data_IF_644477278626
#
_entry.id   IF_644477278626
#
_cell.length_a   1.000
_cell.length_b   1.000
_cell.length_c   1.000
_cell.angle_alpha   90.00
_cell.angle_beta   90.00
_cell.angle_gamma   90.00
#
_symmetry.space_group_name_H-M   'P 1'
#
loop_
_entity.id
_entity.type
_entity.pdbx_description
1 polymer ?
#
# COMPACT_ATOMS: atom_id res chain seq x y z
N UNK A 1 33.32 28.01 43.53
CA UNK A 1 32.72 27.52 42.40
C UNK A 1 33.38 28.48 41.35
N UNK A 2 34.15 27.17 40.91
CA UNK A 2 34.11 26.78 39.40
C UNK A 2 32.76 26.88 38.82
N UNK A 3 32.85 27.11 37.16
CA UNK A 3 34.00 27.14 36.19
C UNK A 3 33.82 27.72 35.34
N UNK A 4 34.86 28.08 34.69
CA UNK A 4 34.48 28.49 33.11
C UNK A 4 36.23 28.18 32.17
N UNK A 5 36.19 27.50 31.33
CA UNK A 5 37.36 27.55 30.61
C UNK A 5 37.58 26.37 29.50
N UNK A 6 37.20 26.89 28.03
CA UNK A 6 37.80 25.87 27.15
C UNK A 6 39.19 25.36 27.20
N UNK A 7 39.29 23.91 26.82
CA UNK A 7 40.60 23.46 26.07
C UNK A 7 40.33 21.95 25.45
N UNK A 8 40.05 21.81 24.25
CA UNK A 8 40.79 20.90 23.17
C UNK A 8 41.60 19.79 24.01
N UNK A 9 41.62 18.51 23.89
CA UNK A 9 42.49 17.10 23.84
C UNK A 9 41.63 16.29 23.34
N UNK A 10 42.00 15.83 21.90
CA UNK A 10 41.86 14.50 20.87
C UNK A 10 42.43 13.41 22.23
N UNK A 11 41.36 12.29 22.18
CA UNK A 11 42.08 10.90 21.71
C UNK A 11 41.06 9.62 20.84
N UNK A 12 41.46 9.47 19.83
CA UNK A 12 41.42 8.01 19.58
C UNK A 12 40.16 7.40 19.68
N UNK A 13 39.24 7.44 18.09
CA UNK A 13 38.67 6.19 17.79
C UNK A 13 40.35 5.02 17.38
N UNK A 14 39.98 4.24 17.93
CA UNK A 14 40.96 2.92 17.46
C UNK A 14 39.73 2.21 16.45
N UNK A 15 40.00 2.06 15.24
CA UNK A 15 39.30 1.42 14.04
C UNK A 15 39.77 -0.14 14.90
N UNK A 16 38.65 -0.95 15.10
CA UNK A 16 38.59 -2.41 14.94
C UNK A 16 38.16 -2.54 13.55
N UNK A 17 38.67 -2.67 12.73
CA UNK A 17 38.32 -3.53 11.72
C UNK A 17 38.45 -4.99 11.99
N UNK A 18 36.66 -5.79 12.29
CA UNK A 18 37.27 -6.83 11.83
C UNK A 18 36.89 -7.33 10.31
N UNK A 19 37.97 -7.62 9.79
CA UNK A 19 37.53 -8.29 8.22
C UNK A 19 36.61 -9.34 8.61
N UNK A 20 36.02 -9.60 8.13
CA UNK A 20 34.65 -10.54 7.61
C UNK A 20 34.97 -11.24 6.48
N UNK A 21 36.10 -12.14 6.40
CA UNK A 21 36.53 -13.20 5.83
C UNK A 21 35.31 -13.69 5.08
N UNK A 22 34.81 -14.13 4.03
CA UNK A 22 34.15 -14.77 3.02
C UNK A 22 33.92 -16.27 3.79
N UNK A 23 33.39 -16.91 4.44
CA UNK A 23 33.15 -18.50 4.78
C UNK A 23 32.04 -18.64 3.84
N UNK A 24 32.26 -19.67 2.67
CA UNK A 24 31.72 -20.00 1.46
C UNK A 24 30.14 -21.19 2.65
N UNK A 25 29.23 -20.74 2.14
CA UNK A 25 27.57 -21.75 2.47
C UNK A 25 27.73 -22.97 1.99
N UNK A 26 28.72 -23.81 2.87
CA UNK A 26 28.47 -25.15 3.05
C UNK A 26 28.88 -25.74 4.32
N UNK A 27 28.27 -26.61 4.72
CA UNK A 27 27.88 -27.57 5.86
C UNK A 27 27.36 -26.40 6.84
N UNK A 28 25.71 -26.45 6.78
CA UNK A 28 24.99 -26.61 7.90
C UNK A 28 24.37 -28.31 7.68
N UNK A 29 24.55 -28.93 8.84
CA UNK A 29 23.77 -30.58 8.24
C UNK A 29 22.53 -30.52 9.36
N UNK A 30 21.03 -30.21 8.49
CA UNK A 30 19.64 -30.51 8.90
C UNK A 30 20.10 -31.35 9.96
N UNK A 31 19.32 -31.10 11.31
CA UNK A 31 18.62 -32.33 11.89
C UNK A 31 18.26 -31.67 12.74
N UNK A 32 17.58 -30.41 12.47
CA UNK A 32 16.10 -30.48 13.20
C UNK A 32 14.78 -31.34 12.64
N UNK A 33 14.29 -32.26 13.09
CA UNK A 33 13.33 -33.23 12.88
C UNK A 33 11.79 -31.90 13.29
N UNK A 34 11.64 -31.22 12.15
CA UNK A 34 10.33 -30.90 12.39
C UNK A 34 9.49 -31.80 11.97
N UNK A 35 8.29 -32.22 12.78
CA UNK A 35 7.01 -32.41 12.44
C UNK A 35 6.50 -32.24 11.37
N UNK A 36 6.45 -33.21 10.66
CA UNK A 36 5.56 -33.07 9.44
C UNK A 36 4.18 -32.22 9.50
N UNK A 37 3.56 -31.35 8.53
CA UNK A 37 2.32 -30.41 8.64
C UNK A 37 1.11 -31.71 8.93
N UNK A 38 0.52 -31.67 9.82
CA UNK A 38 -0.35 -32.82 9.79
C UNK A 38 -1.51 -32.16 9.06
N UNK A 39 -2.03 -32.78 8.07
CA UNK A 39 -3.16 -32.82 7.64
C UNK A 39 -4.23 -31.96 7.53
N UNK A 40 -4.47 -32.15 8.89
CA UNK A 40 -6.21 -31.81 9.77
C UNK A 40 -5.80 -29.96 9.85
N UNK A 41 -4.60 -29.70 10.01
CA UNK A 41 -4.06 -28.10 9.92
C UNK A 41 -4.20 -27.47 11.50
N UNK A 42 -4.23 -28.40 12.80
CA UNK A 42 -3.96 -28.44 14.02
C UNK A 42 -2.23 -28.51 14.28
N UNK A 43 -2.13 -26.79 15.15
CA UNK A 43 -0.60 -26.54 15.47
C UNK A 43 -0.23 -27.53 17.11
N UNK A 44 0.42 -28.41 17.06
CA UNK A 44 0.86 -29.08 18.11
C UNK A 44 2.11 -28.82 18.70
N UNK A 45 2.90 -27.18 18.30
CA UNK A 45 3.92 -26.55 19.15
C UNK A 45 3.33 -26.24 20.40
N UNK A 46 4.19 -26.71 21.35
CA UNK A 46 3.66 -26.50 22.90
C UNK A 46 5.12 -26.06 23.97
N UNK A 47 4.92 -25.65 24.76
CA UNK A 47 6.57 -25.09 25.63
C UNK A 47 7.51 -25.78 25.17
N UNK A 48 7.36 -27.15 25.47
CA UNK A 48 8.30 -28.32 25.74
C UNK A 48 8.71 -28.02 24.15
N UNK A 49 8.51 -28.00 22.97
CA UNK A 49 8.61 -28.00 21.46
C UNK A 49 9.42 -26.96 21.05
N UNK A 50 9.22 -25.71 22.07
CA UNK A 50 10.10 -24.49 21.71
C UNK A 50 11.34 -24.50 22.60
N UNK A 51 11.57 -25.47 23.44
CA UNK A 51 12.82 -25.83 24.48
C UNK A 51 14.15 -26.41 23.72
N UNK A 52 13.75 -27.03 22.76
CA UNK A 52 15.32 -28.16 22.35
C UNK A 52 15.72 -27.02 21.63
N UNK A 53 16.39 -26.10 21.40
CA UNK A 53 17.75 -25.93 20.42
C UNK A 53 18.55 -25.66 21.12
N UNK A 54 19.70 -26.69 21.18
CA UNK A 54 21.17 -26.75 21.81
C UNK A 54 22.29 -25.86 21.19
N UNK A 55 22.65 -24.55 21.55
CA UNK A 55 23.77 -23.88 21.08
C UNK A 55 24.49 -24.50 20.74
N UNK A 56 25.30 -23.68 18.94
CA UNK A 56 26.87 -24.87 18.76
C UNK A 56 27.78 -24.62 19.86
N UNK A 57 27.43 -23.74 21.25
CA UNK A 57 29.25 -23.35 21.73
C UNK A 57 28.92 -23.81 23.64
N UNK A 58 27.70 -24.55 23.55
CA UNK A 58 27.92 -25.31 25.07
C UNK A 58 27.60 -24.70 25.82
N UNK A 59 27.04 -23.41 25.82
CA UNK A 59 26.83 -22.42 27.24
C UNK A 59 25.18 -22.83 26.95
N UNK A 60 24.67 -23.31 28.15
CA UNK A 60 23.34 -23.58 28.59
C UNK A 60 22.89 -22.04 29.44
N UNK A 61 22.24 -21.26 28.03
CA UNK A 61 21.24 -19.78 28.15
C UNK A 61 19.85 -20.67 28.64
N UNK A 62 19.62 -20.80 29.90
CA UNK A 62 18.64 -20.80 29.78
C UNK A 62 17.48 -19.60 29.28
N UNK A 63 16.55 -19.63 28.59
CA UNK A 63 15.93 -18.36 28.28
C UNK A 63 14.80 -18.40 28.38
N UNK A 64 14.32 -19.45 29.22
CA UNK A 64 13.09 -19.32 29.71
C UNK A 64 13.30 -18.58 31.14
N UNK A 65 14.45 -18.71 31.73
CA UNK A 65 14.58 -17.56 32.77
C UNK A 65 14.07 -16.34 32.58
N UNK A 66 14.83 -15.77 30.94
CA UNK A 66 14.88 -14.65 30.82
C UNK A 66 13.16 -14.27 30.41
N UNK A 67 12.26 -14.93 29.66
CA UNK A 67 11.09 -14.62 28.97
C UNK A 67 9.85 -15.06 28.88
N UNK A 68 10.22 -16.34 30.22
CA UNK A 68 8.79 -16.40 30.70
C UNK A 68 7.70 -15.06 30.91
N UNK A 69 7.72 -14.02 31.25
CA UNK A 69 7.18 -13.44 31.95
C UNK A 69 7.11 -12.21 31.14
N UNK A 70 6.03 -11.18 31.05
CA UNK A 70 6.38 -9.81 30.52
C UNK A 70 7.15 -9.22 31.50
N UNK A 71 8.21 -8.01 31.20
CA UNK A 71 8.64 -7.57 32.21
C UNK A 71 7.98 -6.23 32.64
N UNK A 72 6.55 -5.89 31.86
CA UNK A 72 5.81 -4.83 32.29
C UNK A 72 4.88 -4.80 33.45
N UNK A 73 4.24 -6.30 33.24
CA UNK A 73 2.83 -6.83 34.06
C UNK A 73 3.05 -8.20 34.71
N UNK A 74 4.42 -8.68 34.15
CA UNK A 74 4.70 -10.02 34.72
C UNK A 74 3.81 -11.11 34.59
N UNK A 75 3.01 -11.01 33.83
CA UNK A 75 1.93 -12.29 33.34
C UNK A 75 2.63 -13.00 32.08
N UNK A 76 2.44 -14.65 32.51
CA UNK A 76 2.92 -15.72 31.60
C UNK A 76 1.94 -15.37 30.29
N UNK A 77 3.02 -16.06 29.35
CA UNK A 77 2.63 -16.26 27.77
C UNK A 77 1.58 -17.35 27.98
N UNK A 78 -0.07 -17.40 27.25
CA UNK A 78 -0.83 -18.52 27.23
C UNK A 78 -0.68 -19.76 26.35
N UNK A 79 -0.04 -18.86 24.87
CA UNK A 79 0.09 -20.00 24.35
C UNK A 79 1.38 -19.92 22.69
N UNK A 80 2.06 -20.75 22.47
CA UNK A 80 3.46 -20.82 21.84
C UNK A 80 3.33 -20.65 20.49
N UNK A 81 4.04 -20.16 19.78
CA UNK A 81 3.58 -20.59 18.09
C UNK A 81 5.13 -19.94 17.67
N UNK A 82 5.76 -21.11 16.99
CA UNK A 82 7.20 -20.92 15.97
C UNK A 82 7.40 -20.39 14.88
N UNK A 83 8.28 -19.95 14.44
CA UNK A 83 8.88 -18.94 13.42
C UNK A 83 8.21 -20.05 11.87
N UNK A 84 8.24 -21.27 11.96
CA UNK A 84 7.71 -22.19 10.78
C UNK A 84 5.89 -21.63 10.97
N UNK A 85 5.15 -21.44 11.59
CA UNK A 85 3.86 -21.55 12.03
C UNK A 85 3.54 -19.92 11.56
N UNK A 86 4.63 -19.32 11.81
CA UNK A 86 3.87 -17.85 11.45
C UNK A 86 4.17 -17.62 10.08
N UNK A 87 5.46 -18.08 9.66
CA UNK A 87 5.01 -18.00 8.48
C UNK A 87 4.95 -18.42 7.52
N UNK A 88 4.35 -19.94 7.78
CA UNK A 88 3.54 -20.86 7.08
C UNK A 88 1.94 -21.15 7.11
N UNK A 89 1.16 -20.10 8.14
CA UNK A 89 -0.13 -20.16 8.00
C UNK A 89 -0.71 -18.84 7.79
N UNK A 90 -1.76 -18.91 7.25
CA UNK A 90 -2.69 -17.68 6.44
C UNK A 90 -3.50 -16.95 7.74
N UNK A 91 -3.76 -15.64 8.01
CA UNK A 91 -4.14 -14.96 8.53
C UNK A 91 -5.58 -14.76 9.87
N UNK A 92 -6.05 -15.86 9.16
CA UNK A 92 -7.37 -16.60 9.67
C UNK A 92 -7.17 -18.09 10.42
N UNK A 93 -6.18 -18.66 10.13
CA UNK A 93 -5.96 -19.68 11.12
C UNK A 93 -5.04 -19.03 12.73
N UNK A 94 -4.48 -18.35 12.52
CA UNK A 94 -3.65 -17.04 13.66
C UNK A 94 -5.25 -16.34 14.48
N UNK A 95 -6.03 -16.18 13.30
CA UNK A 95 -7.60 -15.24 14.01
C UNK A 95 -7.79 -16.48 14.66
N UNK A 96 -8.46 -17.70 14.03
CA UNK A 96 -8.95 -18.93 14.57
C UNK A 96 -7.83 -19.44 16.13
N UNK A 97 -7.20 -19.42 15.91
CA UNK A 97 -6.55 -19.68 17.57
C UNK A 97 -6.93 -18.06 18.45
N UNK A 98 -6.71 -17.21 18.27
CA UNK A 98 -7.17 -16.41 19.37
C UNK A 98 -8.65 -16.11 19.35
N UNK A 99 -9.99 -16.64 18.83
CA UNK A 99 -11.10 -16.49 18.69
C UNK A 99 -11.81 -18.28 20.07
N UNK A 100 -10.24 -18.94 19.93
CA UNK A 100 -10.66 -19.99 20.39
C UNK A 100 -10.35 -20.04 22.05
N UNK A 101 -9.80 -19.01 22.80
CA UNK A 101 -9.66 -18.98 23.96
C UNK A 101 -9.61 -17.45 24.67
N UNK A 102 -10.67 -17.29 25.44
CA UNK A 102 -11.24 -16.04 25.72
C UNK A 102 -10.16 -14.87 26.58
N UNK A 103 -8.92 -15.09 26.96
CA UNK A 103 -8.01 -14.63 27.62
C UNK A 103 -6.82 -14.72 27.99
N UNK A 104 -6.15 -14.99 26.22
CA UNK A 104 -4.95 -15.58 26.41
C UNK A 104 -3.85 -14.55 25.75
N UNK A 105 -2.37 -14.48 25.99
CA UNK A 105 -1.13 -13.78 25.71
C UNK A 105 -0.57 -14.72 24.98
N UNK A 106 -0.27 -14.31 23.57
CA UNK A 106 0.40 -15.37 22.61
C UNK A 106 2.26 -14.84 22.85
N UNK A 107 3.10 -15.75 22.48
CA UNK A 107 4.04 -15.93 22.18
C UNK A 107 4.82 -16.53 20.99
N UNK A 108 5.40 -15.49 20.17
CA UNK A 108 5.59 -15.80 18.79
C UNK A 108 7.35 -16.04 18.38
N UNK A 109 8.31 -16.70 18.37
CA UNK A 109 8.96 -17.20 17.93
C UNK A 109 8.96 -17.07 16.62
N UNK A 110 10.51 -16.05 16.74
CA UNK A 110 11.04 -15.36 15.11
C UNK A 110 12.77 -16.14 15.02
N UNK A 111 12.53 -16.39 14.06
CA UNK A 111 14.13 -16.97 13.55
C UNK A 111 14.59 -15.57 12.72
N UNK A 112 15.69 -14.85 13.11
CA UNK A 112 16.10 -13.85 12.40
C UNK A 112 17.72 -14.32 12.82
N UNK A 113 18.49 -14.13 12.04
CA UNK A 113 19.87 -14.50 11.43
C UNK A 113 21.01 -14.30 13.04
N UNK A 114 20.38 -13.38 14.14
CA UNK A 114 21.01 -13.32 15.36
C UNK A 114 20.08 -14.07 16.55
N UNK A 115 19.80 -14.98 16.69
CA UNK A 115 19.28 -16.02 17.79
C UNK A 115 18.46 -14.95 19.02
N UNK A 116 17.31 -13.77 18.43
CA UNK A 116 16.89 -12.89 19.25
C UNK A 116 15.18 -13.78 19.41
N UNK A 117 14.53 -13.87 20.94
CA UNK A 117 12.77 -14.30 20.85
C UNK A 117 12.25 -12.40 21.26
N UNK A 118 11.12 -12.76 20.50
CA UNK A 118 10.18 -11.30 20.77
C UNK A 118 9.30 -11.67 21.81
N UNK A 119 8.22 -11.08 22.03
CA UNK A 119 6.92 -11.10 22.93
C UNK A 119 5.97 -9.99 23.21
N UNK A 120 5.33 -10.10 22.36
CA UNK A 120 3.81 -9.36 22.70
C UNK A 120 2.63 -9.20 24.01
N UNK A 121 3.15 -7.86 24.65
CA UNK A 121 1.86 -7.83 25.37
C UNK A 121 0.75 -7.46 25.12
N UNK A 122 -0.76 -7.99 24.90
CA UNK A 122 -1.92 -7.41 25.04
C UNK A 122 -2.41 -6.60 25.75
N UNK A 123 -1.71 -6.94 27.25
CA UNK A 123 -2.62 -6.01 28.20
C UNK A 123 -1.57 -4.64 28.40
N UNK A 124 -0.32 -4.68 28.39
CA UNK A 124 0.79 -3.31 27.99
C UNK A 124 0.62 -2.67 26.57
N UNK A 125 0.18 -3.22 25.58
CA UNK A 125 0.23 -3.02 24.35
C UNK A 125 1.76 -2.18 23.67
N UNK A 126 2.70 -3.81 24.20
CA UNK A 126 4.17 -3.82 23.74
C UNK A 126 4.73 -5.01 23.75
N UNK A 127 6.01 -4.75 23.27
CA UNK A 127 6.82 -5.72 23.22
C UNK A 127 7.99 -6.05 24.25
N UNK A 128 8.78 -7.17 24.58
CA UNK A 128 9.71 -6.99 25.60
C UNK A 128 10.87 -6.67 25.12
N UNK A 129 11.14 -6.42 23.77
CA UNK A 129 12.77 -6.05 23.43
C UNK A 129 11.77 -5.13 22.10
N UNK A 130 12.59 -4.05 22.12
CA UNK A 130 12.59 -2.90 21.20
C UNK A 130 12.89 -2.77 19.96
N UNK A 131 14.10 -3.83 19.76
CA UNK A 131 14.87 -3.47 18.52
C UNK A 131 14.05 -4.39 17.56
N UNK A 132 13.25 -5.72 17.56
CA UNK A 132 12.29 -6.13 16.63
C UNK A 132 11.36 -5.89 15.98
N UNK A 133 10.57 -5.00 16.71
CA UNK A 133 9.76 -4.20 16.30
C UNK A 133 9.41 -3.52 14.52
N UNK A 134 10.81 -2.74 14.25
CA UNK A 134 11.34 -1.99 13.30
C UNK A 134 11.35 -2.54 12.41
N UNK A 135 12.28 -3.79 12.27
CA UNK A 135 12.78 -4.34 11.31
C UNK A 135 11.87 -5.76 10.60
N UNK A 136 10.37 -6.40 11.28
CA UNK A 136 9.70 -7.51 11.04
C UNK A 136 8.41 -7.59 11.24
N UNK A 137 8.11 -6.36 12.52
CA UNK A 137 6.83 -6.60 13.17
C UNK A 137 5.65 -5.58 12.59
N UNK A 138 6.78 -4.34 12.00
CA UNK A 138 6.01 -2.86 11.55
C UNK A 138 5.72 -4.00 10.14
N UNK A 139 6.04 -4.55 8.97
CA UNK A 139 5.46 -5.01 8.37
C UNK A 139 4.34 -5.86 8.28
N UNK A 140 4.38 -6.96 9.24
CA UNK A 140 3.78 -7.58 9.47
C UNK A 140 2.19 -7.22 9.96
N UNK A 141 2.48 -6.04 10.89
CA UNK A 141 0.96 -5.60 11.53
C UNK A 141 0.69 -4.70 10.15
N UNK A 142 1.22 -3.49 9.76
CA UNK A 142 1.04 -3.75 8.56
C UNK A 142 0.47 -4.19 7.30
N UNK A 143 0.44 -5.36 7.07
CA UNK A 143 -0.39 -6.41 6.39
C UNK A 143 -1.75 -6.86 7.16
N UNK A 144 -2.16 -6.34 7.78
CA UNK A 144 -3.19 -6.56 8.43
C UNK A 144 -3.92 -5.32 8.93
N UNK A 145 -4.47 -4.47 8.18
CA UNK A 145 -4.70 -3.32 8.39
C UNK A 145 -5.19 -2.69 10.22
N UNK A 146 -4.09 -1.49 10.42
CA UNK A 146 -4.57 -1.08 11.62
C UNK A 146 -6.10 -0.59 11.87
N UNK A 147 -7.22 -1.37 12.17
CA UNK A 147 -8.18 -0.82 12.34
C UNK A 147 -8.31 -0.10 13.11
N UNK A 148 -9.04 1.20 13.08
CA UNK A 148 -9.47 2.32 14.25
C UNK A 148 -10.69 1.29 15.30
N UNK A 149 -10.60 1.38 16.75
CA UNK A 149 -12.30 1.37 17.14
C UNK A 149 -13.61 1.40 16.77
N UNK A 150 -13.22 2.34 15.66
CA UNK A 150 -14.65 2.66 14.71
C UNK A 150 -14.16 3.79 14.02
N UNK A 151 -15.12 3.51 13.01
CA UNK A 151 -14.72 4.34 11.47
C UNK A 151 -14.37 5.64 11.96
N UNK A 152 -13.84 6.38 11.30
CA UNK A 152 -13.57 7.78 11.50
C UNK A 152 -13.90 8.27 9.55
N UNK A 153 -15.76 8.55 9.99
CA UNK A 153 -16.87 8.78 8.99
C UNK A 153 -16.34 10.68 8.96
N UNK A 154 -14.98 11.13 9.11
CA UNK A 154 -15.03 13.14 9.12
C UNK A 154 -14.31 12.88 7.65
N UNK A 155 -15.79 13.67 7.01
CA UNK A 155 -14.99 14.00 5.20
C UNK A 155 -14.46 15.03 5.11
N UNK A 156 -12.99 15.43 4.13
CA UNK A 156 -12.12 16.40 3.72
C UNK A 156 -13.09 16.49 1.97
N UNK A 157 -13.64 17.52 1.90
CA UNK A 157 -14.89 17.56 0.77
C UNK A 157 -14.34 18.57 0.19
N UNK A 158 -13.99 19.27 -1.25
CA UNK A 158 -13.65 20.28 -2.17
C UNK A 158 -14.47 20.71 -3.15
N UNK A 159 -15.01 21.43 -3.70
CA UNK A 159 -15.44 22.24 -4.76
C UNK A 159 -14.71 22.94 -5.89
N UNK A 160 -14.59 22.57 -7.26
CA UNK A 160 -13.78 23.19 -8.35
C UNK A 160 -15.04 23.75 -9.53
N UNK A 161 -14.76 24.83 -9.96
CA UNK A 161 -15.94 24.78 -10.87
C UNK A 161 -14.82 26.10 -12.07
N UNK A 162 -15.08 25.71 -13.40
CA UNK A 162 -14.14 26.09 -14.88
C UNK A 162 -14.58 25.41 -16.19
N UNK A 163 -15.07 26.28 -17.03
CA UNK A 163 -15.10 26.21 -18.15
C UNK A 163 -16.56 25.77 -18.51
N UNK A 164 -17.24 26.12 -17.07
CA UNK A 164 -18.90 25.25 -17.21
C UNK A 164 -18.35 23.84 -16.60
N UNK A 165 -17.13 22.99 -16.01
CA UNK A 165 -16.72 21.54 -15.47
C UNK A 165 -17.15 22.28 -14.11
N UNK A 166 -17.60 21.31 -12.96
CA UNK A 166 -18.27 21.17 -12.03
C UNK A 166 -17.46 19.99 -11.27
N UNK A 167 -16.25 19.91 -10.47
CA UNK A 167 -15.91 19.10 -9.92
C UNK A 167 -16.07 19.12 -8.36
N UNK A 168 -16.35 17.78 -7.58
CA UNK A 168 -16.32 17.72 -6.09
C UNK A 168 -15.55 16.48 -5.83
N UNK A 169 -14.64 16.59 -4.36
CA UNK A 169 -13.86 15.72 -4.20
C UNK A 169 -14.80 15.80 -2.94
N UNK A 170 -14.11 14.24 -2.21
CA UNK A 170 -14.30 13.93 -1.07
C UNK A 170 -12.95 12.64 -0.76
N UNK A 171 -12.54 13.10 0.59
CA UNK A 171 -12.06 11.78 1.19
C UNK A 171 -11.78 11.88 2.85
N UNK A 172 -12.35 10.01 3.15
CA UNK A 172 -12.55 9.84 4.05
C UNK A 172 -11.63 8.54 5.25
N UNK A 173 -10.69 8.81 5.77
CA UNK A 173 -9.53 7.68 6.46
C UNK A 173 -10.87 5.97 6.71
N UNK A 174 -11.80 6.46 6.88
CA UNK A 174 -12.80 4.92 7.37
C UNK A 174 -12.24 3.82 8.47
N UNK A 175 -12.15 2.99 8.46
CA UNK A 175 -11.66 2.44 9.51
C UNK A 175 -10.35 2.41 9.60
N UNK A 176 -9.18 2.70 8.91
CA UNK A 176 -8.10 2.21 8.49
C UNK A 176 -7.42 3.00 10.02
N UNK A 177 -6.09 3.29 10.14
CA UNK A 177 -5.54 3.63 11.50
C UNK A 177 -4.88 5.20 11.40
N UNK A 178 -5.19 4.93 9.72
CA UNK A 178 -4.08 6.52 8.97
C UNK A 178 -4.74 6.83 7.39
N UNK A 179 -5.07 7.70 7.02
CA UNK A 179 -5.14 8.14 5.63
C UNK A 179 -4.16 8.41 4.94
N UNK A 180 -3.84 7.05 3.78
CA UNK A 180 -2.85 6.86 3.35
C UNK A 180 -3.02 7.31 1.28
N UNK A 181 -4.57 7.61 1.46
CA UNK A 181 -4.86 8.55 0.43
C UNK A 181 -4.33 10.26 -0.35
N UNK A 182 -3.96 10.29 -1.15
CA UNK A 182 -3.86 11.59 -1.90
C UNK A 182 -4.76 11.75 -2.97
N UNK A 183 -5.45 13.36 -3.57
CA UNK A 183 -6.14 13.43 -4.81
C UNK A 183 -5.59 14.50 -4.97
N UNK A 184 -5.66 14.93 -6.15
CA UNK A 184 -5.44 16.18 -6.72
C UNK A 184 -6.48 16.65 -7.86
N UNK A 185 -6.88 17.74 -7.68
CA UNK A 185 -7.43 18.26 -9.09
C UNK A 185 -7.23 19.72 -9.17
N UNK A 186 -6.42 19.92 -10.81
CA UNK A 186 -6.38 21.22 -11.28
C UNK A 186 -7.16 21.41 -12.67
N UNK A 187 -7.82 22.51 -11.84
CA UNK A 187 -8.37 23.18 -13.45
C UNK A 187 -7.74 23.78 -14.17
N UNK A 188 -7.44 23.68 -14.79
CA UNK A 188 -6.18 24.50 -15.90
C UNK A 188 -4.97 24.57 -15.52
N UNK A 189 -4.31 23.51 -15.86
CA UNK A 189 -2.54 23.26 -15.76
C UNK A 189 -1.92 24.67 -16.39
N UNK A 190 -1.13 25.44 -15.55
CA UNK A 190 -0.17 26.73 -16.49
C UNK A 190 0.10 26.55 -17.36
N UNK A 191 0.61 25.76 -18.13
CA UNK A 191 1.77 25.35 -19.60
C UNK A 191 0.60 24.99 -20.81
N UNK A 192 0.20 23.82 -20.11
CA UNK A 192 -0.75 22.99 -21.25
C UNK A 192 -2.29 23.30 -21.07
N UNK A 193 -2.81 23.88 -20.41
CA UNK A 193 -3.95 24.38 -20.15
C UNK A 193 -4.95 23.07 -20.31
N UNK A 194 -4.67 21.85 -19.57
CA UNK A 194 -5.62 20.94 -19.63
C UNK A 194 -6.07 20.88 -18.26
N UNK A 195 -7.04 20.04 -18.21
CA UNK A 195 -7.41 19.67 -17.00
C UNK A 195 -6.73 18.46 -16.01
N UNK A 196 -6.59 18.22 -14.90
CA UNK A 196 -6.22 17.21 -14.51
C UNK A 196 -6.97 16.59 -13.13
N UNK A 197 -7.21 15.07 -13.44
CA UNK A 197 -8.39 14.97 -11.90
C UNK A 197 -7.27 13.60 -11.26
N UNK A 198 -6.46 13.44 -10.03
CA UNK A 198 -5.88 12.02 -9.98
C UNK A 198 -6.20 11.29 -8.64
N UNK A 199 -6.25 10.32 -8.25
CA UNK A 199 -6.47 9.79 -7.03
C UNK A 199 -5.06 8.89 -7.37
N UNK A 200 -4.47 9.20 -5.86
CA UNK A 200 -3.45 7.82 -5.05
C UNK A 200 -3.87 7.14 -4.20
N UNK A 201 -3.73 5.83 -4.21
CA UNK A 201 -4.02 4.97 -2.96
C UNK A 201 -2.88 4.26 -2.84
N UNK A 202 -2.61 5.09 -1.29
CA UNK A 202 -1.18 4.69 -0.50
C UNK A 202 -1.35 3.67 0.04
N UNK A 203 0.21 2.83 0.16
CA UNK A 203 0.42 1.69 1.01
C UNK A 203 1.99 1.94 1.49
N UNK A 204 1.72 1.18 2.64
CA UNK A 204 3.08 1.25 3.52
C UNK A 204 3.21 2.59 3.95
N UNK A 205 2.51 3.41 4.16
CA UNK A 205 2.55 4.91 4.44
C UNK A 205 2.67 5.42 3.45
N UNK A 206 2.12 7.04 4.02
CA UNK A 206 1.45 8.33 2.90
C UNK A 206 2.53 8.66 2.16
N UNK A 207 3.80 8.39 2.13
CA UNK A 207 4.28 9.20 1.64
C UNK A 207 4.47 9.23 0.15
N UNK A 208 4.28 8.20 -0.39
CA UNK A 208 4.31 7.87 -1.93
C UNK A 208 3.46 9.03 -2.54
N UNK A 209 2.18 8.49 -2.45
CA UNK A 209 0.73 9.31 -2.49
C UNK A 209 0.83 10.50 -2.37
N UNK A 210 1.48 11.10 -0.83
CA UNK A 210 1.27 12.79 -1.03
C UNK A 210 2.66 13.25 -1.80
N UNK A 211 3.77 12.21 -2.12
CA UNK A 211 4.46 13.01 -3.10
C UNK A 211 4.00 13.01 -3.93
N UNK A 212 3.61 12.28 -4.47
CA UNK A 212 2.59 12.11 -6.31
C UNK A 212 1.64 13.47 -6.56
N UNK A 213 1.00 13.60 -4.96
CA UNK A 213 0.53 14.68 -5.11
C UNK A 213 0.74 16.09 -5.14
N UNK A 214 1.80 16.21 -4.80
CA UNK A 214 2.99 17.48 -4.99
C UNK A 214 3.58 17.37 -6.19
N UNK A 215 4.13 16.79 -6.96
CA UNK A 215 4.73 16.37 -8.02
C UNK A 215 4.74 16.27 -9.35
N UNK A 216 3.18 14.99 -9.30
CA UNK A 216 3.00 14.45 -10.69
C UNK A 216 2.71 15.70 -11.86
N UNK A 217 1.68 16.57 -11.47
CA UNK A 217 1.38 17.44 -12.00
C UNK A 217 1.78 18.25 -12.82
N UNK A 218 3.17 18.59 -11.85
CA UNK A 218 4.60 19.52 -12.72
C UNK A 218 4.70 19.29 -13.54
N UNK A 219 5.41 17.38 -13.91
CA UNK A 219 6.00 16.81 -14.45
C UNK A 219 5.40 16.62 -15.55
N UNK A 220 3.64 16.18 -15.46
CA UNK A 220 2.88 16.07 -16.50
C UNK A 220 2.69 17.36 -17.64
N UNK A 221 2.41 18.62 -16.83
CA UNK A 221 1.98 19.73 -17.30
C UNK A 221 3.18 20.38 -18.54
N UNK A 222 4.85 20.12 -18.09
CA UNK A 222 5.79 20.06 -18.71
C UNK A 222 6.20 19.12 -19.48
N UNK A 223 5.68 17.83 -19.96
CA UNK A 223 5.62 16.64 -20.56
C UNK A 223 5.19 17.19 -21.31
N UNK A 224 3.41 17.61 -21.40
CA UNK A 224 2.48 17.92 -22.40
C UNK A 224 2.84 19.00 -23.34
N UNK A 225 3.18 19.97 -22.29
CA UNK A 225 4.13 21.40 -23.06
C UNK A 225 4.87 20.85 -24.31
N UNK A 226 5.95 20.20 -24.03
CA UNK A 226 6.96 19.96 -24.56
C UNK A 226 6.71 18.96 -25.42
N UNK A 227 5.30 17.94 -25.57
CA UNK A 227 4.81 17.30 -26.63
C UNK A 227 3.93 17.75 -27.82
N UNK A 228 3.36 19.06 -27.17
CA UNK A 228 2.43 19.63 -28.09
C UNK A 228 1.87 19.00 -29.45
N UNK A 229 3.58 19.20 -30.13
CA UNK A 229 3.12 18.52 -31.71
C UNK A 229 2.75 17.30 -32.14
N UNK A 230 2.47 16.44 -31.19
CA UNK A 230 2.46 15.25 -31.26
C UNK A 230 0.97 14.59 -31.45
N UNK A 231 0.62 14.18 -32.09
CA UNK A 231 -1.28 13.34 -32.58
C UNK A 231 -1.53 13.05 -30.82
N UNK A 232 -0.10 12.00 -30.29
CA UNK A 232 -0.88 11.52 -28.97
C UNK A 232 0.43 12.06 -28.04
N UNK A 233 0.62 13.08 -27.58
CA UNK A 233 1.18 13.69 -26.83
C UNK A 233 1.06 14.09 -25.44
N UNK A 234 -0.51 13.43 -25.00
CA UNK A 234 -0.75 13.51 -23.77
C UNK A 234 -0.87 11.98 -23.31
N UNK A 235 -0.78 11.03 -24.14
CA UNK A 235 -0.47 9.49 -24.25
C UNK A 235 1.04 9.52 -23.27
N UNK A 236 1.51 9.91 -24.57
CA UNK A 236 2.99 9.58 -24.35
C UNK A 236 3.62 10.53 -23.29
N UNK A 237 3.13 11.90 -22.96
CA UNK A 237 3.39 12.98 -21.73
C UNK A 237 2.94 11.97 -20.30
N UNK A 238 1.84 11.25 -19.95
CA UNK A 238 1.64 10.74 -18.90
C UNK A 238 2.81 9.39 -18.56
N UNK A 239 2.81 8.92 -19.78
CA UNK A 239 3.88 7.41 -19.96
C UNK A 239 5.27 8.42 -19.03
N UNK A 240 5.81 9.32 -19.79
CA UNK A 240 6.59 9.55 -18.96
C UNK A 240 6.47 9.88 -17.95
N UNK A 241 5.73 10.36 -17.71
CA UNK A 241 5.53 11.23 -16.21
C UNK A 241 5.38 10.60 -14.88
N UNK A 242 4.76 9.56 -15.39
CA UNK A 242 4.90 8.26 -14.21
C UNK A 242 6.09 7.63 -14.09
N UNK A 243 7.29 7.38 -15.33
CA UNK A 243 8.77 7.26 -15.17
C UNK A 243 9.63 7.85 -14.23
N UNK A 244 8.92 9.34 -14.91
CA UNK A 244 10.16 10.45 -14.03
C UNK A 244 9.52 10.73 -12.70
N UNK A 245 8.10 10.45 -12.54
CA UNK A 245 8.00 10.41 -10.97
C UNK A 245 7.97 9.43 -10.00
N UNK A 246 8.39 8.44 -10.70
CA UNK A 246 8.94 7.15 -9.85
C UNK A 246 10.28 7.30 -9.64
N UNK A 247 11.14 7.87 -10.37
CA UNK A 247 12.59 7.69 -10.32
C UNK A 247 12.67 9.46 -9.22
N UNK A 248 11.98 10.57 -9.53
CA UNK A 248 12.20 11.71 -8.58
C UNK A 248 11.40 10.75 -7.13
N UNK A 249 10.54 10.17 -7.01
CA UNK A 249 10.09 9.76 -5.33
C UNK A 249 11.17 8.89 -5.02
N UNK A 250 11.96 8.10 -5.72
CA UNK A 250 13.32 6.85 -5.40
C UNK A 250 14.10 8.51 -4.70
N UNK A 251 14.66 8.85 -5.07
CA UNK A 251 15.63 10.19 -4.68
C UNK A 251 15.09 10.95 -3.61
N UNK A 252 13.73 11.42 -3.56
CA UNK A 252 13.15 11.86 -2.32
C UNK A 252 13.40 11.12 -0.96
N UNK A 253 12.70 9.74 -1.03
CA UNK A 253 12.46 8.81 -0.34
C UNK A 253 13.55 7.81 0.55
N UNK A 254 14.73 8.33 -0.03
CA UNK A 254 16.06 7.78 0.15
C UNK A 254 16.32 6.39 0.69
N UNK A 255 16.48 5.89 1.55
CA UNK A 255 16.80 4.42 2.18
C UNK A 255 15.27 3.70 2.88
N UNK A 256 14.51 4.78 3.42
CA UNK A 256 13.16 4.30 4.01
C UNK A 256 12.33 3.83 2.81
N UNK A 257 12.49 3.87 1.57
CA UNK A 257 11.77 4.08 0.45
C UNK A 257 11.72 2.07 0.15
N UNK A 258 11.89 1.46 0.37
CA UNK A 258 11.72 0.01 -0.25
C UNK A 258 10.39 -0.41 -0.35
N UNK A 259 9.38 -0.48 0.54
CA UNK A 259 8.21 -1.02 0.92
C UNK A 259 7.23 0.07 0.63
N UNK A 260 7.01 1.37 0.89
CA UNK A 260 5.93 2.19 0.27
C UNK A 260 5.51 2.48 -1.01
N UNK A 261 4.14 2.66 -1.51
CA UNK A 261 3.83 2.78 -2.91
C UNK A 261 2.85 3.15 -3.01
N UNK A 262 2.06 3.25 -4.03
CA UNK A 262 0.76 4.56 -4.57
C UNK A 262 0.52 3.93 -5.88
N UNK A 263 -0.78 3.69 -5.85
CA UNK A 263 -1.52 3.43 -7.00
C UNK A 263 -1.32 5.13 -7.28
N UNK A 264 -1.72 4.72 -9.00
CA UNK A 264 -2.14 6.12 -9.31
C UNK A 264 -2.93 6.39 -10.29
N UNK A 265 -4.68 6.81 -10.63
CA UNK A 265 -5.07 6.90 -11.34
C UNK A 265 -5.52 8.63 -12.15
N UNK A 266 -4.85 9.19 -13.17
CA UNK A 266 -4.81 10.45 -13.67
C UNK A 266 -5.67 10.29 -14.97
N UNK A 267 -6.80 11.17 -15.01
CA UNK A 267 -7.95 11.49 -15.89
C UNK A 267 -6.98 13.08 -16.35
N UNK A 268 -6.23 13.22 -17.53
CA UNK A 268 -6.52 14.74 -18.38
C UNK A 268 -7.52 15.03 -18.85
N UNK A 269 -7.98 16.02 -19.09
CA UNK A 269 -9.28 16.59 -19.81
C UNK A 269 -8.59 17.73 -20.78
N UNK A 270 -8.31 17.37 -22.38
CA UNK A 270 -7.80 18.78 -23.04
C UNK A 270 -9.33 19.42 -23.47
N UNK A 271 -8.98 20.36 -23.41
CA UNK A 271 -9.80 20.88 -24.43
C UNK A 271 -10.09 21.44 -26.06
N UNK A 272 -8.52 21.27 -26.15
CA UNK A 272 -8.57 21.63 -27.52
C UNK A 272 -7.81 20.65 -28.47
N UNK A 273 -8.35 20.69 -30.08
CA UNK A 273 -9.02 21.31 -30.92
C UNK A 273 -10.39 20.80 -30.39
N UNK A 274 -10.56 19.88 -29.67
CA UNK A 274 -11.85 19.25 -29.21
C UNK A 274 -11.30 18.40 -27.56
N UNK A 275 -12.39 18.63 -27.26
CA UNK A 275 -12.79 17.57 -25.54
C UNK A 275 -12.33 16.27 -25.86
N UNK A 276 -11.18 15.76 -25.30
CA UNK A 276 -10.88 14.62 -24.97
C UNK A 276 -10.31 13.94 -23.67
N UNK A 277 -10.64 12.61 -23.32
CA UNK A 277 -9.99 12.18 -22.12
C UNK A 277 -9.18 11.14 -22.49
N UNK A 278 -8.04 11.74 -21.44
CA UNK A 278 -7.25 10.80 -21.30
C UNK A 278 -6.32 10.06 -20.08
N UNK A 279 -6.53 9.02 -20.05
CA UNK A 279 -6.46 8.19 -18.67
C UNK A 279 -5.62 7.48 -18.58
N UNK A 280 -4.33 7.69 -17.48
CA UNK A 280 -3.25 6.83 -17.32
C UNK A 280 -3.39 6.36 -16.13
N UNK A 281 -3.12 4.48 -15.76
CA UNK A 281 -3.55 4.27 -14.51
C UNK A 281 -2.41 3.03 -14.28
N UNK A 282 -1.95 3.13 -13.04
CA UNK A 282 -1.21 2.24 -12.07
C UNK A 282 -1.46 1.40 -11.45
N UNK A 283 -1.74 0.61 -10.55
CA UNK A 283 -2.68 0.15 -9.67
C UNK A 283 -4.27 -0.20 -10.18
N UNK A 284 -5.24 -0.55 -8.77
CA UNK A 284 -6.33 -1.00 -8.80
C UNK A 284 -7.58 0.32 -8.50
N UNK A 285 -6.68 2.03 -7.97
CA UNK A 285 -7.62 2.77 -8.19
C UNK A 285 -8.23 2.76 -9.63
N UNK A 286 -9.40 3.21 -9.99
CA UNK A 286 -10.45 3.13 -11.23
C UNK A 286 -10.97 4.43 -11.97
N UNK A 287 -10.76 4.48 -13.10
CA UNK A 287 -11.70 5.94 -13.52
C UNK A 287 -12.53 5.41 -14.26
N UNK A 288 -13.86 6.33 -14.58
CA UNK A 288 -14.88 5.84 -15.42
C UNK A 288 -15.76 6.80 -15.91
N UNK A 289 -15.97 7.11 -17.23
CA UNK A 289 -16.80 8.04 -17.67
C UNK A 289 -18.52 7.39 -17.32
N UNK A 290 -19.32 8.12 -17.62
CA UNK A 290 -20.88 7.99 -17.83
C UNK A 290 -20.99 8.44 -19.11
N UNK A 291 -21.11 7.45 -19.93
CA UNK A 291 -21.31 7.46 -21.19
C UNK A 291 -23.23 6.62 -21.41
N UNK A 292 -24.03 7.47 -21.96
CA UNK A 292 -25.28 7.15 -22.59
C UNK A 292 -25.94 6.35 -21.40
N UNK A 293 -25.86 6.86 -19.86
CA UNK A 293 -25.70 6.18 -18.47
C UNK A 293 -25.54 4.72 -18.41
N UNK A 294 -24.47 4.45 -19.04
CA UNK A 294 -23.77 3.41 -18.55
C UNK A 294 -22.14 3.68 -18.64
N UNK A 295 -21.68 1.99 -17.61
CA UNK A 295 -19.84 2.95 -17.13
C UNK A 295 -19.38 2.43 -18.80
N UNK A 296 -17.95 3.34 -18.85
CA UNK A 296 -17.37 3.14 -19.80
C UNK A 296 -15.94 3.12 -19.14
N UNK A 297 -15.28 2.45 -19.08
CA UNK A 297 -13.99 2.14 -18.53
C UNK A 297 -13.30 3.12 -18.93
N UNK A 298 -12.45 4.12 -18.11
CA UNK A 298 -11.40 4.55 -18.62
C UNK A 298 -9.98 4.46 -18.43
N UNK A 299 -9.82 3.27 -17.02
CA UNK A 299 -8.74 2.50 -16.88
C UNK A 299 -9.60 1.11 -16.41
N UNK A 300 -8.20 0.19 -16.12
CA UNK A 300 -8.50 -1.13 -15.80
C UNK A 300 -7.71 -1.69 -14.40
N UNK A 301 -7.95 -2.12 -14.05
CA UNK A 301 -7.77 -2.47 -12.48
C UNK A 301 -6.35 -3.32 -12.75
N UNK A 302 -5.20 -3.09 -12.21
CA UNK A 302 -3.64 -3.66 -12.03
C UNK A 302 -3.59 -4.89 -10.99
N UNK A 303 -3.85 -6.20 -11.17
CA UNK A 303 -4.18 -6.91 -10.10
C UNK A 303 -3.54 -8.28 -10.53
N UNK A 304 -2.50 -8.36 -9.65
CA UNK A 304 -1.43 -9.56 -9.98
C UNK A 304 -2.01 -10.94 -10.58
N UNK A 305 -3.47 -11.18 -10.14
CA UNK A 305 -4.13 -12.74 -11.10
C UNK A 305 -4.43 -11.87 -12.71
N UNK A 306 -4.44 -11.26 -13.30
CA UNK A 306 -4.65 -11.33 -14.64
C UNK A 306 -3.41 -11.32 -15.44
N UNK A 307 -3.51 -12.22 -16.26
CA UNK A 307 -2.84 -12.81 -17.03
C UNK A 307 -1.67 -11.88 -17.82
N UNK A 308 -1.93 -10.94 -18.43
CA UNK A 308 -0.63 -10.27 -18.38
C UNK A 308 -0.05 -9.86 -17.22
N UNK A 309 -0.28 -9.64 -16.53
CA UNK A 309 0.27 -9.17 -15.43
C UNK A 309 0.95 -10.12 -14.67
N UNK A 310 0.47 -11.26 -14.54
CA UNK A 310 1.03 -12.58 -13.92
C UNK A 310 2.44 -13.37 -14.52
N UNK A 311 2.17 -12.61 -16.03
CA UNK A 311 3.09 -13.61 -17.13
C UNK A 311 4.56 -12.63 -17.00
N UNK A 312 4.00 -10.45 -16.91
CA UNK A 312 5.12 -9.65 -16.55
C UNK A 312 5.92 -10.63 -15.01
N UNK A 313 5.04 -10.13 -14.02
CA UNK A 313 6.02 -10.77 -12.45
C UNK A 313 6.58 -11.63 -12.45
N UNK A 314 6.49 -13.03 -13.10
CA UNK A 314 6.96 -13.97 -13.51
C UNK A 314 8.35 -13.79 -13.80
N UNK A 315 7.90 -13.20 -15.49
CA UNK A 315 9.34 -13.01 -16.11
C UNK A 315 10.30 -12.34 -15.35
N UNK A 316 9.69 -11.50 -14.27
CA UNK A 316 10.97 -10.32 -13.92
C UNK A 316 11.55 -11.33 -13.03
N UNK A 317 11.11 -12.54 -12.58
CA UNK A 317 11.56 -13.57 -11.59
C UNK A 317 11.03 -13.71 -9.98
N UNK A 318 9.82 -13.21 -10.31
CA UNK A 318 8.71 -12.71 -9.17
C UNK A 318 7.91 -14.12 -9.16
N UNK A 319 7.00 -14.50 -8.30
CA UNK A 319 5.92 -15.43 -8.25
C UNK A 319 4.49 -14.52 -7.90
N UNK A 320 3.07 -15.02 -8.12
CA UNK A 320 1.76 -14.84 -7.73
C UNK A 320 1.53 -15.66 -7.16
N UNK A 321 1.85 -15.68 -5.47
CA UNK A 321 1.33 -16.45 -4.63
C UNK A 321 -0.26 -15.56 -3.72
N UNK A 322 -0.98 -16.77 -3.75
CA UNK A 322 -2.55 -16.05 -2.95
C UNK A 322 -3.06 -14.37 -3.32
N UNK A 323 -2.67 -14.88 -4.93
CA UNK A 323 -3.40 -13.01 -5.30
C UNK A 323 -2.43 -12.17 -5.04
N UNK A 324 -1.00 -12.48 -4.56
CA UNK A 324 -0.08 -11.41 -4.34
C UNK A 324 0.93 -11.49 -5.32
N UNK A 325 1.81 -10.29 -5.30
CA UNK A 325 3.32 -10.49 -5.95
C UNK A 325 3.99 -10.69 -4.41
N UNK A 326 4.85 -11.99 -4.84
CA UNK A 326 5.67 -12.52 -3.58
C UNK A 326 5.10 -12.76 -2.23
N UNK A 327 3.57 -13.08 -2.74
CA UNK A 327 2.46 -13.10 -1.47
C UNK A 327 2.34 -12.07 -0.57
N UNK A 328 3.05 -10.72 -1.27
CA UNK A 328 3.15 -9.36 -0.31
C UNK A 328 2.09 -8.36 -0.88
N UNK A 329 1.90 -8.36 -2.13
CA UNK A 329 1.61 -6.85 -2.87
C UNK A 329 0.07 -7.35 -3.58
N UNK A 330 -0.92 -6.84 -2.91
CA UNK A 330 -2.29 -7.06 -3.46
C UNK A 330 -1.90 -6.36 -5.41
N UNK A 331 -1.36 -5.15 -5.74
CA UNK A 331 -1.34 -4.58 -6.55
C UNK A 331 -0.10 -5.10 -7.69
N UNK A 332 -0.56 -5.04 -8.90
CA UNK A 332 1.17 -5.42 -10.06
C UNK A 332 1.42 -4.19 -10.70
N UNK A 333 1.11 -3.37 -10.00
CA UNK A 333 1.30 -2.09 -10.71
C UNK A 333 1.53 -1.08 -9.57
N UNK A 334 2.47 -0.35 -9.70
CA UNK A 334 2.56 1.20 -8.40
C UNK A 334 3.62 2.04 -8.61
N UNK A 335 3.52 3.11 -8.56
CA UNK A 335 4.09 4.16 -7.88
C UNK A 335 5.30 3.21 -6.55
N UNK A 336 6.47 3.49 -6.33
CA UNK A 336 7.29 3.21 -5.24
C UNK A 336 7.59 1.64 -5.25
N UNK A 337 7.59 1.20 -4.07
CA UNK A 337 7.93 -0.37 -3.94
C UNK A 337 9.28 -1.06 -4.55
N UNK A 338 9.84 -0.24 -4.46
CA UNK A 338 11.44 -0.57 -5.40
C UNK A 338 11.72 -2.41 -5.01
N UNK A 339 11.44 -2.50 -4.07
CA UNK A 339 11.59 -3.72 -3.77
C UNK A 339 11.42 -4.77 -4.70
N UNK A 340 10.13 -4.56 -5.19
CA UNK A 340 9.78 -5.38 -6.62
C UNK A 340 10.00 -4.64 -7.85
N UNK A 341 11.22 -3.53 -8.07
CA UNK A 341 12.16 -3.05 -9.18
C UNK A 341 13.33 -3.74 -9.23
N UNK A 342 13.89 -4.36 -8.90
CA UNK A 342 15.29 -4.66 -8.91
C UNK A 342 15.48 -6.16 -9.70
N UNK A 343 14.67 -6.39 -10.75
CA UNK A 343 14.76 -7.67 -11.49
C UNK A 343 16.12 -6.83 -12.28
N UNK A 344 16.96 -7.31 -12.63
CA UNK A 344 18.31 -6.97 -13.49
C UNK A 344 18.00 -7.00 -14.80
N UNK A 345 18.72 -6.18 -15.82
CA UNK A 345 18.39 -6.29 -17.51
C UNK A 345 17.25 -6.17 -17.69
N UNK A 346 16.15 -6.08 -16.82
CA UNK A 346 14.67 -5.43 -17.01
C UNK A 346 14.34 -3.95 -16.94
N UNK A 347 13.69 -3.49 -18.71
CA UNK A 347 13.72 -2.22 -18.12
C UNK A 347 12.46 -1.66 -17.19
N UNK A 348 12.19 -0.23 -16.96
CA UNK A 348 11.21 -0.18 -15.96
C UNK A 348 9.92 -1.15 -16.17
N UNK A 349 9.44 -1.13 -17.11
CA UNK A 349 7.97 -1.40 -17.42
C UNK A 349 7.48 -3.02 -17.87
N UNK A 350 9.05 -3.36 -17.58
CA UNK A 350 8.99 -4.97 -17.36
C UNK A 350 9.12 -5.58 -15.72
N UNK A 351 9.12 -4.63 -14.99
CA UNK A 351 9.60 -5.15 -13.68
C UNK A 351 8.33 -5.89 -13.13
N UNK A 352 8.51 -6.32 -11.21
CA UNK A 352 7.48 -7.43 -11.32
C UNK A 352 6.50 -6.38 -11.12
N UNK A 353 6.57 -5.30 -9.97
CA UNK A 353 5.74 -4.64 -9.83
C UNK A 353 6.70 -3.21 -10.81
N UNK A 354 5.05 -2.40 -11.55
CA UNK A 354 5.73 -1.64 -12.64
C UNK A 354 4.86 -0.18 -12.01
N UNK A 355 5.51 1.08 -12.29
CA UNK A 355 5.52 2.42 -12.25
C UNK A 355 4.68 2.51 -13.74
N UNK A 356 4.73 1.67 -14.88
CA UNK A 356 4.16 1.93 -16.37
C UNK A 356 3.13 1.77 -16.37
N UNK A 357 2.50 2.98 -16.68
CA UNK A 357 0.74 2.98 -16.78
C UNK A 357 0.26 2.55 -17.95
N UNK A 358 -0.88 2.13 -18.02
CA UNK A 358 -2.18 1.65 -18.88
C UNK A 358 -2.53 2.74 -19.32
N UNK A 359 -2.87 3.50 -20.72
CA UNK A 359 -3.33 4.45 -20.81
C UNK A 359 -4.61 4.41 -21.83
N UNK A 360 -5.74 5.17 -21.77
CA UNK A 360 -6.87 5.00 -22.59
C UNK A 360 -7.44 6.49 -22.87
N UNK A 361 -8.02 6.81 -23.86
CA UNK A 361 -8.22 7.93 -24.34
C UNK A 361 -9.55 8.44 -25.62
N UNK A 362 -10.11 8.56 -25.49
CA UNK A 362 -11.37 9.09 -25.87
C UNK A 362 -12.04 10.35 -25.43
N UNK A 363 -12.73 10.29 -27.09
CA UNK A 363 -13.27 12.47 -27.28
C UNK A 363 -14.25 12.04 -26.43
N UNK A 364 -14.64 13.17 -26.17
CA UNK A 364 -15.97 13.74 -25.04
C UNK A 364 -17.25 13.72 -26.29
N UNK A 365 -18.24 13.21 -25.91
CA UNK A 365 -19.25 13.10 -26.48
C UNK A 365 -20.44 13.67 -25.90
N UNK A 366 -21.62 14.17 -26.52
CA UNK A 366 -22.76 15.27 -26.14
C UNK A 366 -23.32 13.75 -24.88
N UNK A 367 -23.35 12.87 -25.21
CA UNK A 367 -24.20 11.81 -23.94
C UNK A 367 -23.04 11.66 -23.08
N UNK A 368 -22.20 12.23 -22.97
CA UNK A 368 -20.80 11.76 -21.88
C UNK A 368 -21.35 13.17 -20.56
N UNK A 369 -21.75 12.40 -19.68
CA UNK A 369 -21.89 13.00 -18.49
C UNK A 369 -21.33 13.69 -17.15
N UNK A 370 -20.69 12.68 -16.88
CA UNK A 370 -19.66 12.75 -15.58
C UNK A 370 -18.65 11.59 -16.05
N UNK A 371 -17.12 12.10 -15.53
CA UNK A 371 -16.23 11.17 -14.92
C UNK A 371 -16.07 11.26 -13.41
N UNK A 372 -15.83 9.47 -12.88
CA UNK A 372 -15.55 9.18 -11.47
C UNK A 372 -14.29 8.51 -11.09
N UNK A 373 -13.45 9.41 -10.36
CA UNK A 373 -12.24 8.79 -10.50
C UNK A 373 -12.22 8.01 -8.79
N UNK A 374 -11.67 6.82 -8.32
CA UNK A 374 -11.96 6.53 -6.79
C UNK A 374 -11.05 5.41 -6.33
N UNK A 375 -10.28 5.51 -5.12
CA UNK A 375 -9.47 4.18 -4.95
C UNK A 375 -10.37 3.43 -5.16
N UNK A 376 -9.89 1.97 -4.54
CA UNK A 376 -9.90 0.45 -4.43
C UNK A 376 -11.64 0.79 -3.31
N UNK A 377 -11.02 1.83 -2.23
CA UNK A 377 -12.06 1.98 -1.22
C UNK A 377 -13.38 1.86 -1.23
N UNK A 378 -13.93 2.54 -2.72
CA UNK A 378 -15.24 2.82 -3.07
C UNK A 378 -15.31 1.06 -4.19
N UNK A 379 -14.41 0.77 -5.20
CA UNK A 379 -15.16 0.06 -6.42
C UNK A 379 -14.89 -1.43 -6.07
N UNK A 380 -14.22 -1.76 -4.39
CA UNK A 380 -14.91 -3.08 -3.58
C UNK A 380 -16.31 -2.62 -3.90
N UNK A 381 -16.30 -1.94 -2.39
CA UNK A 381 -18.37 -1.63 -2.63
C UNK A 381 -19.24 -1.76 -3.64
N UNK A 382 -18.57 -1.29 -4.66
CA UNK A 382 -19.63 -0.75 -5.87
C UNK A 382 -19.04 -1.15 -7.28
N UNK A 383 -19.55 -1.63 -7.75
CA UNK A 383 -19.36 -1.64 -9.30
C UNK A 383 -20.01 -0.76 -10.04
N UNK A 384 -18.94 -0.54 -11.37
CA UNK A 384 -18.60 0.75 -12.10
C UNK A 384 -20.46 1.14 -12.66
N UNK A 385 -21.32 0.27 -13.23
CA UNK A 385 -22.38 0.53 -13.38
C UNK A 385 -23.01 0.91 -12.08
N UNK A 386 -23.39 0.14 -10.94
CA UNK A 386 -24.02 1.18 -9.62
C UNK A 386 -23.39 2.29 -9.64
N UNK A 387 -21.93 2.66 -9.50
CA UNK A 387 -21.51 4.06 -9.32
C UNK A 387 -22.49 5.16 -10.18
N UNK A 388 -21.99 4.40 -11.61
CA UNK A 388 -22.77 5.29 -12.77
C UNK A 388 -24.00 5.70 -12.70
N UNK A 389 -25.08 4.91 -12.16
CA UNK A 389 -26.37 4.83 -11.66
C UNK A 389 -26.84 5.85 -10.64
N UNK A 390 -25.68 5.56 -9.38
CA UNK A 390 -25.84 6.16 -8.20
C UNK A 390 -25.57 7.92 -8.82
N UNK A 391 -24.89 8.44 -8.66
CA UNK A 391 -24.09 9.33 -9.11
C UNK A 391 -25.23 10.16 -10.44
N UNK A 392 -25.89 9.40 -11.67
CA UNK A 392 -26.47 10.08 -12.66
C UNK A 392 -27.99 10.21 -11.34
N UNK A 393 -28.34 9.07 -10.63
CA UNK A 393 -29.84 9.64 -10.07
C UNK A 393 -29.68 10.94 -9.05
N UNK A 394 -28.34 11.11 -8.40
CA UNK A 394 -28.20 12.42 -8.09
C UNK A 394 -27.76 13.55 -8.79
N UNK A 395 -27.62 13.21 -9.82
CA UNK A 395 -27.13 14.81 -10.12
C UNK A 395 -28.73 15.17 -10.89
N UNK A 396 -29.88 14.08 -11.56
CA UNK A 396 -30.99 14.18 -11.74
C UNK A 396 -31.71 14.75 -10.78
N UNK A 397 -31.46 15.28 -9.32
CA UNK A 397 -31.91 15.20 -8.25
C UNK A 397 -31.57 16.84 -7.87
N UNK A 398 -30.57 17.07 -8.75
CA UNK A 398 -29.81 18.35 -8.65
C UNK A 398 -28.90 18.34 -7.35
N UNK A 399 -28.02 17.59 -7.12
CA UNK A 399 -27.15 17.60 -6.14
C UNK A 399 -26.04 17.81 -7.00
N UNK A 400 -25.14 18.98 -6.36
CA UNK A 400 -23.89 19.11 -6.49
C UNK A 400 -22.74 18.01 -6.90
N UNK A 401 -21.57 17.61 -7.40
CA UNK A 401 -20.59 17.00 -7.47
C UNK A 401 -20.15 16.39 -6.31
N UNK A 402 -19.89 17.61 -5.57
CA UNK A 402 -19.38 17.63 -3.80
C UNK A 402 -20.11 16.64 -2.53
N UNK A 403 -21.74 16.93 -2.82
CA UNK A 403 -22.30 16.52 -2.09
C UNK A 403 -22.41 14.98 -2.53
N UNK A 404 -22.60 14.81 -4.04
CA UNK A 404 -22.57 13.18 -4.13
C UNK A 404 -21.30 12.64 -4.32
N UNK A 405 -20.21 13.16 -4.13
CA UNK A 405 -18.85 12.30 -3.51
C UNK A 405 -19.19 11.89 -2.03
N UNK A 406 -19.72 13.01 -1.71
CA UNK A 406 -19.73 12.64 0.20
C UNK A 406 -20.76 11.62 -0.13
N UNK A 407 -21.53 11.22 -0.53
CA UNK A 407 -22.66 10.18 -0.43
C UNK A 407 -22.49 9.12 -0.93
N UNK A 408 -21.15 9.06 -1.88
CA UNK A 408 -20.41 7.91 -2.24
C UNK A 408 -19.92 6.95 -0.82
N UNK A 409 -19.09 7.98 -0.21
CA UNK A 409 -18.51 7.31 1.02
C UNK A 409 -19.37 7.31 1.84
N UNK A 410 -20.57 7.91 2.27
CA UNK A 410 -20.97 7.44 3.21
C UNK A 410 -22.15 6.08 3.32
N UNK A 411 -22.32 5.45 1.50
CA UNK A 411 -23.13 5.01 1.50
C UNK A 411 -21.76 2.97 1.24
N UNK A 412 -20.35 3.57 1.08
CA UNK A 412 -19.72 2.69 1.63
C UNK A 412 -19.29 2.14 2.71
N UNK A 413 -18.57 3.30 3.22
CA UNK A 413 -18.01 3.15 4.78
C UNK A 413 -18.88 2.10 5.43
N UNK A 414 -18.71 0.77 5.84
CA UNK A 414 -19.33 -0.22 6.86
C UNK A 414 -19.10 0.76 8.05
N UNK A 415 -20.63 -0.54 8.54
CA UNK A 415 -21.06 0.16 10.21
C UNK A 415 -20.66 -0.41 10.76
N UNK A 416 -20.17 -1.67 10.84
CA UNK A 416 -19.12 -2.19 11.47
C UNK A 416 -18.17 -3.11 10.54
N UNK A 417 -16.95 -3.85 10.92
CA UNK A 417 -16.06 -4.74 10.15
C UNK A 417 -16.54 -5.67 9.73
N UNK A 418 -16.71 -5.66 8.53
CA UNK A 418 -17.58 -7.28 7.84
C UNK A 418 -16.28 -8.19 7.80
N UNK A 419 -16.66 -9.82 7.69
CA UNK A 419 -16.16 -10.84 7.51
C UNK A 419 -15.12 -10.86 6.39
N UNK A 420 -15.33 -10.10 4.88
CA UNK A 420 -14.60 -9.86 4.13
C UNK A 420 -14.18 -8.74 4.16
N UNK A 421 -14.28 -7.50 4.90
CA UNK A 421 -13.50 -6.70 4.68
C UNK A 421 -13.94 -5.20 4.07
N UNK A 422 -14.92 -5.40 3.43
CA UNK A 422 -16.01 -4.22 2.34
C UNK A 422 -16.14 -3.63 3.01
N UNK A 423 -15.30 -2.02 2.42
CA UNK A 423 -16.11 -0.76 3.31
C UNK A 423 -15.26 -0.40 4.38
N UNK A 424 -13.70 -0.96 4.79
CA UNK A 424 -13.31 -0.56 6.14
C UNK A 424 -12.01 -0.11 5.46
N UNK A 425 -11.72 0.49 4.61
CA UNK A 425 -10.30 1.10 3.56
C UNK A 425 -10.65 3.19 4.18
N UNK A 426 -9.82 3.31 3.79
CA UNK A 426 -9.31 4.87 2.83
C UNK A 426 -10.46 4.82 2.21
N UNK A 427 -11.04 5.75 1.53
CA UNK A 427 -11.82 6.28 0.70
C UNK A 427 -11.89 7.59 0.21
N UNK A 428 -11.48 7.42 -1.01
CA UNK A 428 -11.21 9.55 -2.00
C UNK A 428 -12.07 8.64 -3.17
N UNK A 429 -12.55 9.74 -3.45
CA UNK A 429 -13.40 10.09 -5.26
C UNK A 429 -13.22 11.31 -5.20
N UNK A 430 -13.41 11.67 -6.64
CA UNK A 430 -13.88 12.84 -7.30
C UNK A 430 -14.65 12.57 -8.44
N UNK A 431 -15.20 13.11 -8.50
CA UNK A 431 -16.76 13.44 -9.59
C UNK A 431 -16.53 14.69 -10.38
N UNK A 432 -16.30 14.61 -11.75
CA UNK A 432 -16.28 15.40 -12.69
C UNK A 432 -17.32 15.57 -13.59
N UNK A 433 -18.63 16.66 -13.53
CA UNK A 433 -19.62 17.10 -13.85
C UNK A 433 -19.05 17.81 -15.49
N UNK A 434 -19.02 16.71 -16.58
CA UNK A 434 -18.91 17.49 -17.84
C UNK A 434 -19.61 18.17 -18.55
N UNK A 435 -21.04 18.65 -18.56
CA UNK A 435 -21.78 19.30 -18.28
C UNK A 435 -23.23 19.59 -17.82
#
# INVERSE_FOLDING_TARGET
NSFCTLLSMSNARSARQRSFSTIAPSALKRNAVHPPADPTGQCRCDEKSLTHFCHPSGHDLDFHARFAKCSQCTQEPADYLCAACFTGFCASHARAHFQSAPSHHIMVNYEIWQYERCFWCFKCSGFCMNEAFDNVLEPLFSSKGSFCPRPVRAKHSDRFEHRGIKVGTSTAQGWRSDNEDSHVVFMELPSSKADLFAVYDGHGGPLAARFLGQTLHKIYDTSLKALSSSPDAAEKALQRTFLAADEALATEAGEDCGTCGSTACVVSLLHEPKKRLVCANAGDTRAVLSRNGKAFALSHDHRPVLESERKRVMNAGSAVIDERVDGMLAVSRAMGDYEFKQARGLPPQAQAVTCFPEVVSTDVLPEDRFVVVACDGIWDCMSSDEVVNFVSKALDSGLEPSAIADSLIDKCIARDIPEDGIGTDNMSVIVVRLV
#
